data_IF_067690521470
#
_entry.id   IF_067690521470
#
_cell.length_a   1.000
_cell.length_b   1.000
_cell.length_c   1.000
_cell.angle_alpha   90.00
_cell.angle_beta   90.00
_cell.angle_gamma   90.00
#
_symmetry.space_group_name_H-M   'P 1'
#
loop_
_entity.id
_entity.type
_entity.pdbx_description
1 polymer ?
#
# COMPACT_ATOMS: atom_id res chain seq x y z
N UNK A 1 -6.16 -57.18 -50.08
CA UNK A 1 -6.84 -56.31 -48.27
C UNK A 1 -5.59 -55.83 -47.43
N UNK A 2 -5.49 -54.73 -48.17
CA UNK A 2 -4.15 -53.94 -47.51
C UNK A 2 -4.39 -52.43 -47.37
N UNK A 3 -6.14 -51.95 -47.23
CA UNK A 3 -6.49 -50.60 -47.10
C UNK A 3 -6.66 -49.83 -45.88
N UNK A 4 -7.24 -50.57 -45.23
CA UNK A 4 -7.40 -50.08 -43.42
C UNK A 4 -6.74 -49.70 -42.52
N UNK A 5 -5.25 -50.55 -42.65
CA UNK A 5 -4.19 -50.52 -41.89
C UNK A 5 -3.45 -48.76 -42.09
N UNK A 6 -3.28 -48.24 -43.03
CA UNK A 6 -3.16 -46.68 -43.46
C UNK A 6 -4.04 -45.46 -43.01
N UNK A 7 -5.09 -45.91 -42.72
CA UNK A 7 -6.60 -45.01 -42.62
C UNK A 7 -6.02 -44.95 -40.89
N UNK A 8 -6.22 -45.73 -40.03
CA UNK A 8 -6.21 -45.96 -38.91
C UNK A 8 -4.92 -45.63 -38.73
N UNK A 9 -3.76 -44.97 -38.89
CA UNK A 9 -2.42 -44.84 -38.53
C UNK A 9 -2.56 -43.12 -38.74
N UNK A 10 -3.15 -42.54 -40.07
CA UNK A 10 -3.43 -41.56 -40.10
C UNK A 10 -4.42 -40.96 -39.22
N UNK A 11 -5.64 -41.41 -38.46
CA UNK A 11 -6.28 -40.90 -38.01
C UNK A 11 -5.57 -40.59 -36.48
N UNK A 12 -4.90 -41.79 -35.80
CA UNK A 12 -4.09 -41.99 -34.90
C UNK A 12 -3.10 -40.35 -34.04
N UNK A 13 -2.39 -40.16 -35.75
CA UNK A 13 -1.55 -38.94 -35.73
C UNK A 13 -2.29 -37.50 -35.45
N UNK A 14 -3.26 -37.46 -36.09
CA UNK A 14 -4.04 -36.39 -36.65
C UNK A 14 -4.67 -36.13 -34.82
N UNK A 15 -4.87 -37.46 -34.18
CA UNK A 15 -5.28 -37.00 -32.58
C UNK A 15 -4.31 -36.63 -31.67
N UNK A 16 -3.18 -37.42 -32.21
CA UNK A 16 -1.67 -36.93 -31.04
C UNK A 16 -1.72 -35.13 -31.41
N UNK A 17 -1.54 -35.15 -32.75
CA UNK A 17 -1.19 -33.87 -33.02
C UNK A 17 -2.15 -32.70 -31.90
N UNK A 18 -3.63 -33.26 -32.18
CA UNK A 18 -4.59 -32.82 -31.60
C UNK A 18 -4.02 -32.46 -29.99
N UNK A 19 -4.34 -33.34 -29.10
CA UNK A 19 -3.63 -33.55 -27.37
C UNK A 19 -2.66 -32.63 -27.67
N UNK A 20 -1.34 -32.55 -28.54
CA UNK A 20 -0.49 -31.97 -28.11
C UNK A 20 -0.37 -30.47 -28.49
N UNK A 21 -1.44 -29.94 -29.56
CA UNK A 21 -2.26 -28.21 -29.74
C UNK A 21 -2.67 -27.74 -28.88
N UNK A 22 -3.59 -28.80 -27.92
CA UNK A 22 -4.33 -28.19 -26.66
C UNK A 22 -3.20 -28.07 -25.44
N UNK A 23 -2.23 -28.87 -25.07
CA UNK A 23 -1.46 -28.29 -24.41
C UNK A 23 -0.65 -27.88 -24.61
N UNK A 24 -0.49 -27.19 -25.58
CA UNK A 24 0.51 -26.06 -26.31
C UNK A 24 -0.48 -24.67 -25.96
N UNK A 25 -1.75 -24.62 -25.96
CA UNK A 25 -2.29 -23.55 -25.37
C UNK A 25 -2.55 -23.21 -24.53
N UNK A 26 -3.20 -24.16 -23.29
CA UNK A 26 -3.04 -24.74 -21.60
C UNK A 26 -1.70 -23.80 -20.95
N UNK A 27 -0.21 -23.65 -21.95
CA UNK A 27 0.71 -23.29 -21.53
C UNK A 27 0.99 -22.06 -21.96
N UNK A 28 0.08 -21.53 -23.02
CA UNK A 28 0.39 -19.94 -23.44
C UNK A 28 0.15 -19.06 -22.78
N UNK A 29 -1.24 -19.20 -21.69
CA UNK A 29 -1.99 -18.24 -21.03
C UNK A 29 -0.96 -17.93 -19.76
N UNK A 30 0.41 -17.67 -19.62
CA UNK A 30 1.02 -16.58 -19.05
C UNK A 30 0.16 -15.61 -18.35
N UNK A 31 -0.86 -16.42 -17.31
CA UNK A 31 -1.77 -15.68 -16.65
C UNK A 31 -1.18 -14.22 -15.83
N UNK A 32 -0.08 -13.84 -16.16
CA UNK A 32 0.34 -12.30 -15.63
C UNK A 32 -0.37 -11.21 -15.63
N UNK A 33 -0.57 -10.80 -16.68
CA UNK A 33 -1.86 -9.29 -17.10
C UNK A 33 -2.65 -9.48 -16.87
N UNK A 34 -3.35 -10.62 -16.52
CA UNK A 34 -4.82 -10.91 -16.16
C UNK A 34 -5.18 -10.54 -14.71
N UNK A 35 -4.04 -11.64 -14.11
CA UNK A 35 -3.85 -11.22 -12.52
C UNK A 35 -3.74 -10.04 -11.86
N UNK A 36 -2.47 -8.88 -12.55
CA UNK A 36 -2.44 -7.82 -12.01
C UNK A 36 -4.00 -6.89 -12.57
N UNK A 37 -4.16 -7.00 -13.36
CA UNK A 37 -5.36 -6.34 -14.07
C UNK A 37 -6.51 -6.57 -12.76
N UNK A 38 -6.86 -7.68 -12.33
CA UNK A 38 -7.74 -8.39 -11.61
C UNK A 38 -7.25 -7.57 -9.64
N UNK A 39 -6.00 -7.97 -9.67
CA UNK A 39 -5.57 -7.23 -8.32
C UNK A 39 -5.60 -5.64 -8.04
N UNK A 40 -5.44 -5.49 -9.01
CA UNK A 40 -5.40 -3.53 -9.57
C UNK A 40 -6.66 -2.97 -9.40
N UNK A 41 -7.68 -3.52 -10.33
CA UNK A 41 -9.44 -3.64 -9.74
C UNK A 41 -10.27 -3.89 -8.48
N UNK A 42 -9.13 -5.04 -7.96
CA UNK A 42 -10.52 -5.11 -6.17
C UNK A 42 -9.54 -3.82 -5.71
N UNK A 43 -8.25 -3.82 -5.75
CA UNK A 43 -7.97 -2.51 -4.98
C UNK A 43 -8.58 -1.12 -5.15
N UNK A 44 -8.99 -0.92 -6.61
CA UNK A 44 -9.46 -0.04 -6.83
C UNK A 44 -10.80 0.04 -6.40
N UNK A 45 -11.80 -0.96 -6.42
CA UNK A 45 -12.82 -1.48 -5.84
C UNK A 45 -12.76 -0.75 -4.29
N UNK A 46 -11.81 -1.62 -3.39
CA UNK A 46 -11.75 -1.70 -1.90
C UNK A 46 -11.61 0.05 -1.45
N UNK A 47 -10.72 0.78 -2.45
CA UNK A 47 -10.60 2.45 -2.07
C UNK A 47 -11.49 3.22 -2.34
N UNK A 48 -12.88 3.00 -3.23
CA UNK A 48 -13.58 3.77 -3.25
C UNK A 48 -14.78 3.93 -1.56
N UNK A 49 -14.65 2.94 -0.92
CA UNK A 49 -14.83 3.26 0.79
C UNK A 49 -13.87 4.19 1.67
N UNK A 50 -13.13 4.55 0.72
CA UNK A 50 -12.08 4.99 1.89
C UNK A 50 -12.45 6.56 1.72
N UNK A 51 -12.10 7.51 2.32
CA UNK A 51 -12.48 8.93 2.82
C UNK A 51 -11.56 9.67 1.21
N UNK A 52 -10.21 8.70 1.03
CA UNK A 52 -9.39 9.17 0.19
C UNK A 52 -9.05 8.18 -0.86
N UNK A 53 -10.36 8.22 -2.12
CA UNK A 53 -9.77 7.02 -2.96
C UNK A 53 -8.50 6.92 -3.60
N UNK A 54 -8.10 8.22 -4.27
CA UNK A 54 -7.47 8.51 -4.95
C UNK A 54 -5.68 7.80 -4.44
N UNK A 55 -5.83 8.60 -3.40
CA UNK A 55 -4.54 8.61 -2.62
C UNK A 55 -4.23 7.29 -2.19
N UNK A 56 -5.43 6.19 -1.63
CA UNK A 56 -5.71 4.63 -1.57
C UNK A 56 -5.28 3.80 -2.63
N UNK A 57 -5.54 4.15 -3.51
CA UNK A 57 -5.60 3.43 -4.77
C UNK A 57 -3.51 3.53 -5.33
N UNK A 58 -3.20 4.78 -5.37
CA UNK A 58 -2.05 4.93 -5.66
C UNK A 58 -0.83 4.34 -4.53
N UNK A 59 -1.20 4.90 -3.64
CA UNK A 59 -0.47 4.02 -2.28
C UNK A 59 -0.63 2.72 -2.10
N UNK A 60 -1.36 1.70 -3.13
CA UNK A 60 -1.77 -0.14 -2.50
C UNK A 60 -1.61 -0.20 -4.34
N UNK A 61 -1.51 0.13 -5.33
CA UNK A 61 -1.64 -0.39 -6.16
C UNK A 61 -0.18 -1.40 -6.78
N UNK A 62 0.67 -0.76 -6.16
CA UNK A 62 2.50 -1.26 -6.29
C UNK A 62 2.65 -2.47 -5.77
N UNK A 63 1.42 -2.70 -4.52
CA UNK A 63 1.13 -4.22 -3.83
C UNK A 63 0.36 -5.22 -4.40
N UNK A 64 -0.48 -4.87 -5.56
CA UNK A 64 -1.46 -5.73 -6.24
C UNK A 64 -0.93 -7.16 -5.57
N UNK A 65 -0.30 -7.96 -6.69
CA UNK A 65 0.60 -9.01 -6.40
C UNK A 65 0.21 -9.80 -5.06
N UNK A 66 0.66 -8.93 -3.94
CA UNK A 66 0.90 -8.86 -2.84
C UNK A 66 -0.27 -9.25 -2.21
N UNK A 67 -0.88 -8.20 -2.69
CA UNK A 67 -2.47 -7.90 -1.94
C UNK A 67 -3.67 -9.32 -2.35
N UNK A 68 -3.37 -9.35 -3.49
CA UNK A 68 -4.12 -10.71 -4.68
C UNK A 68 -5.68 -10.78 -3.88
N UNK A 69 -6.33 -9.85 -4.46
CA UNK A 69 -7.87 -10.13 -3.79
C UNK A 69 -8.25 -10.35 -2.19
N UNK A 70 -7.50 -10.10 -1.22
CA UNK A 70 -7.44 -10.32 0.04
C UNK A 70 -7.99 -9.91 0.79
N UNK A 71 -8.66 -9.74 1.63
CA UNK A 71 -9.17 -8.93 2.47
C UNK A 71 -8.35 -8.57 3.46
N UNK A 72 -7.71 -9.43 4.25
CA UNK A 72 -6.98 -9.50 5.20
C UNK A 72 -5.44 -8.48 4.79
N UNK A 73 -4.83 -8.95 3.45
CA UNK A 73 -4.04 -8.55 3.07
C UNK A 73 -3.73 -7.15 2.86
N UNK A 74 -4.94 -6.84 2.02
CA UNK A 74 -5.37 -5.53 1.52
C UNK A 74 -4.73 -4.76 3.35
N UNK A 75 -5.65 -4.58 4.13
CA UNK A 75 -5.92 -3.83 5.26
C UNK A 75 -4.42 -4.49 6.01
N UNK A 76 -4.08 -5.37 5.88
CA UNK A 76 -2.75 -5.40 6.60
C UNK A 76 -1.40 -4.49 5.65
N UNK A 77 -1.78 -4.55 4.37
CA UNK A 77 -0.42 -3.52 4.10
C UNK A 77 -1.14 -2.32 3.89
N UNK A 78 -2.01 -1.93 3.87
CA UNK A 78 -2.56 -0.31 4.41
C UNK A 78 -1.64 -0.04 5.80
N UNK A 79 -2.33 -0.54 6.56
CA UNK A 79 -1.06 -0.32 7.67
C UNK A 79 0.09 -0.41 7.76
N UNK A 80 1.17 -1.88 7.36
CA UNK A 80 2.18 -1.53 6.88
C UNK A 80 2.65 -0.13 6.06
N UNK A 81 2.12 0.18 4.91
CA UNK A 81 2.24 1.68 3.97
C UNK A 81 2.01 2.94 5.19
N UNK A 82 1.13 2.73 6.15
CA UNK A 82 0.81 3.19 7.13
C UNK A 82 2.33 3.66 7.93
N UNK A 83 2.72 2.53 8.48
CA UNK A 83 3.79 3.03 9.13
C UNK A 83 5.19 3.36 8.61
N UNK A 84 5.23 2.51 7.86
CA UNK A 84 6.50 2.99 7.13
C UNK A 84 6.56 4.59 6.44
N UNK A 85 5.36 5.13 5.88
CA UNK A 85 4.87 7.01 6.30
C UNK A 85 5.44 7.55 7.55
N UNK A 86 4.74 6.80 8.31
CA UNK A 86 5.11 7.28 9.97
C UNK A 86 6.61 7.81 10.14
N UNK A 87 7.00 6.77 10.05
CA UNK A 87 8.52 6.48 10.30
C UNK A 87 9.37 7.19 9.19
N UNK A 88 8.95 7.61 8.19
CA UNK A 88 9.52 8.46 6.85
C UNK A 88 9.33 9.86 7.39
N UNK A 89 8.35 10.03 7.95
CA UNK A 89 7.84 11.55 8.37
C UNK A 89 8.46 11.74 9.59
N UNK A 90 8.70 10.70 10.91
CA UNK A 90 9.25 11.11 12.19
C UNK A 90 10.77 11.12 11.48
N UNK A 91 11.73 10.75 11.23
CA UNK A 91 12.88 11.09 10.48
C UNK A 91 13.61 12.38 9.32
N UNK A 92 12.04 13.07 8.96
CA UNK A 92 12.24 13.97 8.33
C UNK A 92 12.35 15.28 9.36
N UNK A 93 10.95 15.39 9.93
CA UNK A 93 10.91 15.64 11.45
C UNK A 93 12.06 16.54 12.04
N UNK A 94 12.55 15.27 12.41
CA UNK A 94 13.97 15.15 13.15
C UNK A 94 14.89 15.60 12.46
N UNK A 95 14.95 15.51 11.14
CA UNK A 95 16.21 16.12 10.59
C UNK A 95 15.91 17.80 10.20
N UNK A 96 14.71 17.98 10.07
CA UNK A 96 14.34 19.59 9.95
C UNK A 96 14.91 19.74 11.02
N UNK A 97 13.90 19.28 12.69
CA UNK A 97 14.72 20.06 13.50
C UNK A 97 15.89 20.04 14.34
N UNK A 98 17.07 19.83 13.16
CA UNK A 98 18.38 18.98 13.61
C UNK A 98 19.44 20.08 12.80
N UNK A 99 18.74 20.52 11.41
CA UNK A 99 19.13 21.05 11.12
C UNK A 99 19.11 22.67 10.25
N UNK A 100 18.01 23.01 10.40
CA UNK A 100 17.19 24.23 10.36
C UNK A 100 17.61 24.77 12.02
N UNK A 101 17.85 25.97 11.95
CA UNK A 101 18.02 26.95 13.03
C UNK A 101 16.49 27.46 13.46
N UNK A 102 16.07 26.88 13.70
CA UNK A 102 14.91 27.33 14.25
C UNK A 102 14.51 27.78 15.78
N UNK A 103 13.46 28.52 16.11
CA UNK A 103 13.33 29.95 16.71
C UNK A 103 13.14 28.33 18.13
N UNK A 104 13.82 28.89 19.16
CA UNK A 104 13.05 27.53 20.87
C UNK A 104 11.91 26.95 20.40
N UNK A 105 10.86 27.94 20.17
CA UNK A 105 9.58 27.84 20.41
C UNK A 105 8.86 26.63 19.19
N UNK A 106 9.66 27.15 17.84
CA UNK A 106 9.28 26.05 16.67
C UNK A 106 9.93 24.50 17.31
N UNK A 107 11.26 24.74 17.64
CA UNK A 107 12.17 23.31 18.09
C UNK A 107 11.38 22.28 19.13
N UNK A 108 10.39 22.92 20.01
CA UNK A 108 9.61 22.70 21.24
C UNK A 108 8.68 21.64 20.41
N UNK A 109 8.06 22.60 19.62
CA UNK A 109 6.74 22.26 18.86
C UNK A 109 6.86 20.69 18.16
N UNK A 110 8.09 20.79 17.15
CA UNK A 110 8.79 19.69 16.56
C UNK A 110 9.03 18.60 17.35
N UNK A 111 9.41 18.59 18.38
CA UNK A 111 9.59 17.51 19.40
C UNK A 111 8.65 16.75 19.62
N UNK A 112 7.33 17.56 20.20
CA UNK A 112 6.16 17.31 20.85
C UNK A 112 5.24 16.10 19.57
N UNK A 113 5.44 16.85 18.28
CA UNK A 113 5.17 16.25 16.99
C UNK A 113 6.04 15.01 16.92
N UNK A 114 7.32 15.04 16.72
CA UNK A 114 8.16 13.84 16.62
C UNK A 114 7.61 13.03 17.74
N UNK A 115 7.26 13.19 19.17
CA UNK A 115 7.36 12.57 19.97
C UNK A 115 5.69 11.49 19.60
N UNK A 116 4.68 12.30 19.14
CA UNK A 116 3.27 11.90 19.17
C UNK A 116 3.34 11.36 17.93
N UNK A 117 4.30 11.04 16.73
CA UNK A 117 4.42 10.32 15.56
C UNK A 117 4.97 8.97 16.57
N UNK A 118 5.82 9.32 17.09
CA UNK A 118 6.91 8.23 17.24
C UNK A 118 5.73 6.59 18.24
N UNK A 119 4.98 7.59 18.95
CA UNK A 119 3.74 7.23 19.74
C UNK A 119 3.37 6.36 19.00
N UNK A 120 2.74 6.72 17.72
CA UNK A 120 1.90 6.11 16.39
C UNK A 120 2.81 4.80 16.24
N UNK A 121 3.74 4.98 15.72
CA UNK A 121 4.75 3.96 14.83
C UNK A 121 4.65 2.60 15.68
N UNK A 122 4.71 2.86 17.45
CA UNK A 122 4.52 1.69 18.48
C UNK A 122 3.23 1.35 18.76
N UNK A 123 2.47 2.21 18.51
CA UNK A 123 0.66 1.24 18.25
C UNK A 123 0.90 1.11 16.81
N UNK A 124 0.73 1.53 15.94
CA UNK A 124 1.13 0.72 14.53
C UNK A 124 1.78 -0.69 14.69
N UNK A 125 2.70 -0.76 15.15
CA UNK A 125 3.56 -1.85 15.14
C UNK A 125 2.81 -3.08 15.96
N UNK A 126 2.53 -2.52 16.87
CA UNK A 126 1.28 -3.26 17.48
C UNK A 126 0.19 -3.91 17.01
N UNK A 127 -0.16 -2.94 16.17
CA UNK A 127 -1.74 -3.83 15.35
C UNK A 127 -1.57 -4.28 14.57
N UNK A 128 0.09 -4.08 13.72
CA UNK A 128 0.54 -5.36 12.77
C UNK A 128 0.77 -6.63 13.19
N UNK A 129 0.91 -6.59 14.57
CA UNK A 129 0.73 -7.86 15.31
C UNK A 129 -0.31 -8.26 15.94
N UNK A 130 -1.14 -7.36 15.92
CA UNK A 130 -2.54 -8.15 16.82
C UNK A 130 -3.96 -8.40 15.11
N UNK A 131 -3.89 -9.53 15.60
CA UNK A 131 -5.43 -9.80 14.85
C UNK A 131 -6.23 -8.61 14.45
N UNK A 132 -6.75 -7.76 13.41
CA UNK A 132 -7.53 -6.80 13.27
C UNK A 132 -8.83 -7.00 13.91
N UNK A 133 -8.96 -6.42 14.89
CA UNK A 133 -10.29 -6.60 15.99
C UNK A 133 -10.38 -4.94 16.28
N UNK A 134 -11.90 -4.96 16.90
CA UNK A 134 -12.18 -3.87 16.90
C UNK A 134 -11.44 -2.63 17.80
N UNK A 135 -10.40 -3.13 18.66
CA UNK A 135 -9.87 -2.52 19.44
C UNK A 135 -8.12 -2.03 17.98
N UNK A 136 -7.86 -2.36 17.51
CA UNK A 136 -7.28 -1.87 16.16
C UNK A 136 -7.94 -0.34 15.50
N UNK A 137 -8.92 -0.93 15.37
CA UNK A 137 -9.94 -0.08 14.27
C UNK A 137 -10.23 1.59 15.46
N UNK A 138 -10.23 1.33 16.59
CA UNK A 138 -10.08 2.65 17.48
C UNK A 138 -9.27 3.15 18.03
N UNK A 139 -7.33 2.57 18.14
CA UNK A 139 -6.51 3.22 18.09
C UNK A 139 -6.26 3.57 17.18
N UNK A 140 -6.24 3.36 15.57
CA UNK A 140 -6.00 3.90 14.87
C UNK A 140 -6.59 5.11 14.51
N UNK A 141 -7.95 5.40 14.74
CA UNK A 141 -9.35 6.44 14.15
C UNK A 141 -8.36 7.47 15.43
N UNK A 142 -8.40 7.32 17.10
CA UNK A 142 -8.11 8.04 17.81
C UNK A 142 -6.63 8.78 17.08
N UNK A 143 -5.75 7.56 17.19
CA UNK A 143 -4.26 8.13 16.34
C UNK A 143 -4.24 9.22 14.96
N UNK A 144 -4.80 8.92 14.35
CA UNK A 144 -4.82 9.65 13.19
C UNK A 144 -5.99 11.08 13.32
N UNK A 145 -6.49 11.61 14.18
CA UNK A 145 -6.81 12.49 14.72
C UNK A 145 -5.77 13.51 14.92
N UNK A 146 -5.26 12.87 16.22
CA UNK A 146 -4.04 13.27 16.53
C UNK A 146 -2.89 14.03 15.98
N UNK A 147 -2.50 13.32 14.94
CA UNK A 147 -1.86 13.41 13.79
C UNK A 147 -2.22 14.44 12.91
N UNK A 148 -3.53 14.37 12.55
CA UNK A 148 -4.12 15.71 11.98
C UNK A 148 -4.08 16.93 12.66
N UNK A 149 -4.27 16.66 13.82
CA UNK A 149 -4.23 18.10 14.50
C UNK A 149 -2.79 18.72 14.76
N UNK A 150 -1.45 17.85 15.20
CA UNK A 150 -0.56 18.23 15.29
C UNK A 150 0.24 18.74 14.04
N UNK A 151 -0.13 18.07 12.48
CA UNK A 151 0.30 18.19 11.35
C UNK A 151 -0.05 19.87 11.34
N UNK A 152 -1.76 19.61 11.52
CA UNK A 152 -1.91 21.56 11.24
C UNK A 152 -0.98 22.34 12.04
N UNK A 153 -1.21 22.11 13.24
CA UNK A 153 0.03 23.12 13.87
C UNK A 153 0.72 23.36 13.78
N UNK A 154 2.00 22.36 13.02
CA UNK A 154 3.04 22.43 12.73
C UNK A 154 2.98 23.30 11.14
N UNK A 155 1.94 23.10 10.58
CA UNK A 155 1.73 23.90 9.29
C UNK A 155 1.50 25.51 9.54
N UNK A 156 0.59 25.45 10.49
CA UNK A 156 0.79 27.00 10.86
C UNK A 156 1.81 27.58 11.49
N UNK A 157 2.53 27.23 12.11
CA UNK A 157 3.86 27.48 12.88
C UNK A 157 4.81 27.60 11.86
N UNK A 158 4.90 26.57 10.58
CA UNK A 158 5.95 26.72 9.42
C UNK A 158 5.68 28.19 8.48
N UNK A 159 3.88 28.23 8.28
CA UNK A 159 3.79 29.26 7.63
C UNK A 159 3.80 30.73 8.58
N UNK A 160 3.55 30.49 9.38
CA UNK A 160 4.08 32.01 10.46
C UNK A 160 5.43 32.09 10.68
N UNK A 161 6.46 31.22 10.15
CA UNK A 161 8.22 31.48 10.43
C UNK A 161 8.57 31.83 9.04
N UNK A 162 7.59 31.34 7.73
CA UNK A 162 8.13 31.55 6.20
C UNK A 162 7.43 33.08 6.19
N UNK A 163 6.10 33.77 6.96
CA UNK A 163 6.30 35.20 6.84
C UNK A 163 6.84 35.90 7.71
N UNK A 164 7.58 35.33 8.71
CA UNK A 164 8.47 36.54 9.54
C UNK A 164 9.97 36.29 8.47
N UNK A 165 10.25 35.67 7.73
CA UNK A 165 11.43 36.06 7.05
C UNK A 165 11.16 36.87 5.33
N UNK A 166 10.12 36.99 5.31
CA UNK A 166 9.32 37.79 4.03
C UNK A 166 9.79 39.37 4.75
N UNK A 167 10.00 39.53 5.94
CA UNK A 167 10.07 41.06 6.41
C UNK A 167 11.11 41.09 6.68
N UNK A 168 12.00 40.76 6.49
CA UNK A 168 13.59 40.86 7.07
C UNK A 168 14.63 40.55 5.33
#
# INVERSE_FOLDING_TARGET
>A
MQGSSSSSRHVLAILLIILQFTSSIAKTFSHKPYHTKRNTEYIRSSCTTTTYPRLCYRSLSIYASKINTSPRLIAHTALLVTFRASKSTSRLMRKIARTHRLKPRVAAAMADCIEVIDDSIDELQKSIGRAMNGYAKMMVRKRIVKIAHLTSNALALINNYASSQILD
#
